data_IF_067859103601
#
_entry.id   IF_067859103601
#
_cell.length_a   1.000
_cell.length_b   1.000
_cell.length_c   1.000
_cell.angle_alpha   90.00
_cell.angle_beta   90.00
_cell.angle_gamma   90.00
#
_symmetry.space_group_name_H-M   'P 1'
#
loop_
_entity.id
_entity.type
_entity.pdbx_description
1 polymer ?
#
# COMPACT_ATOMS: atom_id res chain seq x y z
N UNK A 1 -11.31 2.79 -8.25
CA UNK A 1 -10.61 2.44 -6.78
C UNK A 1 -11.06 0.97 -6.09
N UNK A 2 -9.99 -0.14 -5.92
CA UNK A 2 -10.54 -1.35 -5.63
C UNK A 2 -10.28 -1.54 -4.40
N UNK A 3 -11.03 -2.49 -3.65
CA UNK A 3 -10.91 -2.23 -1.92
C UNK A 3 -10.44 -3.91 -1.83
N UNK A 4 -9.52 -3.78 -0.48
CA UNK A 4 -9.23 -5.31 -0.51
C UNK A 4 -9.31 -5.52 0.95
N UNK A 5 -9.68 -6.80 1.11
CA UNK A 5 -9.88 -7.18 3.11
C UNK A 5 -8.68 -7.89 3.06
N UNK A 6 -7.49 -9.11 2.37
CA UNK A 6 -6.47 -9.50 1.77
C UNK A 6 -4.63 -8.82 1.69
N UNK A 7 -4.02 -8.57 2.67
CA UNK A 7 -2.87 -8.09 2.00
C UNK A 7 -1.88 -8.18 1.01
N UNK A 8 -1.99 -9.40 1.48
CA UNK A 8 -0.92 -10.49 -0.04
C UNK A 8 -1.96 -9.75 -1.54
N UNK A 9 -3.18 -9.99 -1.56
CA UNK A 9 -3.69 -9.65 -2.68
C UNK A 9 -4.00 -7.85 -2.81
N UNK A 10 -3.51 -7.16 -1.93
CA UNK A 10 -3.09 -5.91 -2.25
C UNK A 10 -1.86 -6.05 -2.46
N UNK A 11 -0.88 -6.40 -1.95
CA UNK A 11 0.30 -5.96 -2.51
C UNK A 11 0.75 -6.43 -4.26
N UNK A 12 0.31 -7.95 -4.08
CA UNK A 12 0.26 -7.95 -5.65
C UNK A 12 -0.05 -7.09 -6.72
N UNK A 13 -1.98 -6.86 -6.51
CA UNK A 13 -2.01 -5.49 -7.65
C UNK A 13 -1.26 -4.55 -7.02
N UNK A 14 -0.55 -3.63 -6.01
CA UNK A 14 0.42 -2.70 -6.38
C UNK A 14 1.59 -2.64 -7.41
N UNK A 15 2.20 -4.12 -7.04
CA UNK A 15 2.86 -4.50 -8.01
C UNK A 15 2.52 -4.65 -9.34
N UNK A 16 1.28 -5.46 -9.77
CA UNK A 16 0.89 -5.06 -11.02
C UNK A 16 0.81 -4.03 -11.43
N UNK A 17 0.14 -2.65 -10.91
CA UNK A 17 0.15 -1.36 -11.13
C UNK A 17 1.24 -0.20 -11.41
N UNK A 18 2.63 -0.98 -10.33
CA UNK A 18 3.44 -0.42 -10.99
C UNK A 18 4.29 -0.56 -12.36
N UNK A 19 4.10 -2.36 -12.37
CA UNK A 19 4.63 -2.68 -13.72
C UNK A 19 3.67 -1.73 -15.28
N UNK A 20 2.52 -1.94 -14.38
CA UNK A 20 1.76 -1.24 -15.85
C UNK A 20 2.02 0.45 -16.03
N UNK A 21 1.93 1.59 -14.93
CA UNK A 21 1.71 2.50 -14.67
C UNK A 21 3.25 3.03 -14.91
N UNK A 22 4.21 2.55 -13.93
CA UNK A 22 5.96 2.36 -14.03
C UNK A 22 5.93 3.74 -12.98
N UNK A 23 4.68 3.85 -12.39
CA UNK A 23 4.34 4.65 -10.98
C UNK A 23 4.47 3.93 -9.66
N UNK A 24 4.97 4.37 -8.23
CA UNK A 24 5.14 4.00 -7.49
C UNK A 24 3.45 3.49 -6.69
N UNK A 25 3.31 2.54 -6.50
CA UNK A 25 1.57 2.79 -5.88
C UNK A 25 1.90 2.11 -3.94
N UNK A 26 0.92 2.26 -3.16
CA UNK A 26 0.96 1.83 -1.61
C UNK A 26 -0.31 1.56 -1.67
N UNK A 27 0.02 0.72 -0.65
CA UNK A 27 -1.06 0.11 0.25
C UNK A 27 -1.48 0.52 1.67
N UNK A 28 -2.63 1.26 1.63
CA UNK A 28 -2.78 2.06 2.92
C UNK A 28 -4.07 1.37 3.24
N UNK A 29 -3.87 0.78 5.06
CA UNK A 29 -4.82 0.30 5.48
C UNK A 29 -6.08 1.51 5.99
N UNK A 30 -7.15 1.27 6.06
CA UNK A 30 -7.89 2.00 6.96
C UNK A 30 -8.56 1.87 7.83
N UNK A 31 -9.39 3.12 8.97
CA UNK A 31 -9.62 2.12 10.20
C UNK A 31 -11.08 1.52 10.21
N UNK A 32 -11.68 0.62 9.49
CA UNK A 32 -12.28 0.24 9.19
C UNK A 32 -11.38 -1.46 8.90
N UNK A 33 -10.45 -1.55 8.85
CA UNK A 33 -9.74 -2.73 8.43
C UNK A 33 -9.57 -2.75 6.62
N UNK A 34 -10.25 -2.24 5.84
CA UNK A 34 -10.14 -2.24 4.30
C UNK A 34 -9.20 -1.70 3.94
N UNK A 35 -8.36 -2.35 2.89
CA UNK A 35 -6.89 -2.08 2.21
C UNK A 35 -7.67 -0.97 1.19
N UNK A 36 -6.73 -0.81 0.57
CA UNK A 36 -6.65 0.20 -0.85
C UNK A 36 -5.11 0.63 -1.53
N UNK A 37 -5.45 -0.11 -2.43
CA UNK A 37 -4.05 0.78 -3.38
C UNK A 37 -4.10 2.09 -3.96
N UNK A 38 -2.99 2.97 -3.86
CA UNK A 38 -3.14 4.14 -4.64
C UNK A 38 -1.59 4.45 -4.93
N UNK A 39 -1.53 5.34 -6.12
CA UNK A 39 -0.21 6.34 -6.25
C UNK A 39 0.22 7.09 -4.95
N UNK A 40 1.53 7.05 -5.04
CA UNK A 40 2.28 7.32 -4.25
C UNK A 40 2.15 8.83 -4.20
N UNK A 41 2.15 9.43 -5.60
CA UNK A 41 1.83 11.14 -5.77
C UNK A 41 0.90 11.31 -5.34
N UNK A 42 1.22 12.60 -4.23
CA UNK A 42 0.44 13.62 -3.67
C UNK A 42 -0.32 12.48 -2.37
N UNK A 43 0.03 12.32 -1.88
CA UNK A 43 -0.48 11.24 -0.98
C UNK A 43 -0.18 12.32 0.47
N UNK A 44 -1.29 12.19 1.33
CA UNK A 44 -1.88 13.22 2.48
C UNK A 44 -0.81 12.95 3.45
N UNK A 45 -0.76 13.60 4.34
CA UNK A 45 0.56 13.12 5.81
C UNK A 45 -0.20 11.95 6.32
N UNK A 46 -1.68 12.10 6.65
CA UNK A 46 -1.99 11.30 7.72
C UNK A 46 -2.36 10.08 6.50
N UNK A 47 -2.62 9.48 5.01
CA UNK A 47 -2.25 8.49 4.53
C UNK A 47 -1.35 8.35 4.33
N UNK A 48 0.07 8.66 4.68
CA UNK A 48 1.12 8.17 4.51
C UNK A 48 1.51 7.71 6.34
N UNK A 49 0.67 8.20 7.12
CA UNK A 49 1.01 7.51 8.61
C UNK A 49 0.26 6.18 8.75
N UNK A 50 -0.72 5.46 7.95
CA UNK A 50 -1.42 4.62 7.55
C UNK A 50 -0.96 3.37 6.28
N UNK A 51 0.09 3.93 5.91
CA UNK A 51 1.00 2.59 4.93
C UNK A 51 1.00 2.12 5.60
N UNK A 52 0.76 0.79 4.69
CA UNK A 52 0.66 -0.76 4.99
C UNK A 52 2.15 -1.19 4.34
N UNK A 53 2.21 -0.77 2.60
CA UNK A 53 3.05 -0.91 2.01
C UNK A 53 3.07 -0.29 0.96
N UNK A 54 4.33 -0.24 0.68
CA UNK A 54 4.95 0.97 -0.67
C UNK A 54 5.99 -0.18 -1.42
N UNK A 55 5.39 -0.10 -2.91
CA UNK A 55 5.99 -0.36 -4.21
C UNK A 55 7.73 0.02 -4.28
N UNK A 56 7.82 1.43 -3.31
CA UNK A 56 8.97 2.07 -3.48
C UNK A 56 9.79 1.19 -2.42
N UNK A 57 9.59 0.58 -1.80
CA UNK A 57 10.81 -0.21 -1.22
C UNK A 57 10.50 -1.48 -1.30
N UNK A 58 10.01 -2.26 -1.96
CA UNK A 58 9.62 -3.48 -2.58
C UNK A 58 11.42 -3.71 -2.87
N UNK A 59 12.03 -2.93 -3.24
CA UNK A 59 13.31 -3.59 -4.20
C UNK A 59 14.48 -3.64 -3.17
N UNK A 60 14.26 -3.60 -1.69
CA UNK A 60 15.44 -3.75 -0.63
C UNK A 60 14.81 -4.85 0.39
N UNK A 61 13.65 -4.49 0.76
CA UNK A 61 13.14 -5.40 2.67
C UNK A 61 12.14 -5.41 2.62
N UNK A 62 11.20 -6.49 2.22
CA UNK A 62 9.85 -6.39 2.84
C UNK A 62 9.47 -6.61 4.42
N UNK A 63 10.00 -4.97 5.27
CA UNK A 63 9.27 -4.82 6.03
C UNK A 63 8.28 -4.94 5.59
N UNK A 64 7.31 -5.72 5.97
CA UNK A 64 6.23 -5.55 6.78
C UNK A 64 6.22 -5.17 8.33
N UNK A 65 5.51 -3.66 8.28
CA UNK A 65 5.52 -3.58 9.75
C UNK A 65 4.73 -4.28 10.75
N UNK A 66 5.02 -5.08 11.28
CA UNK A 66 4.20 -5.89 12.24
C UNK A 66 3.16 -5.01 12.76
N UNK A 67 1.93 -4.49 13.19
CA UNK A 67 1.07 -3.95 13.78
C UNK A 67 1.15 -2.37 14.31
N UNK A 68 0.45 -2.23 12.84
CA UNK A 68 -0.49 -0.81 13.88
C UNK A 68 -1.29 -1.17 14.62
N UNK A 69 -0.44 -1.11 16.34
CA UNK A 69 -1.76 -1.68 17.46
C UNK A 69 -1.83 -0.01 17.98
N UNK A 70 -3.06 0.56 17.65
CA UNK A 70 -3.46 1.83 18.41
C UNK A 70 -3.24 3.23 18.68
#
# INVERSE_FOLDING_TARGET
>A
MTIFTDIEAAIEEARFLRHETKHHHVVTQKRNGTLTVRQEVGINKESRLRKVYSTRYDCRIATVLPNCKK
#
